data_IF_062891676149
#
_entry.id   IF_062891676149
#
_cell.length_a   1.000
_cell.length_b   1.000
_cell.length_c   1.000
_cell.angle_alpha   90.00
_cell.angle_beta   90.00
_cell.angle_gamma   90.00
#
_symmetry.space_group_name_H-M   'P 1'
#
loop_
_entity.id
_entity.type
_entity.pdbx_description
1 polymer ?
#
# COMPACT_ATOMS: atom_id res chain seq x y z
N UNK A 1 -18.71 -27.62 -6.91
CA UNK A 1 -19.11 -26.55 -7.18
C UNK A 1 -18.65 -25.01 -6.71
N UNK A 2 -19.13 -25.08 -5.75
CA UNK A 2 -18.48 -23.53 -4.88
C UNK A 2 -17.09 -23.03 -5.06
N UNK A 3 -15.48 -24.48 -4.95
CA UNK A 3 -14.42 -24.17 -4.61
C UNK A 3 -13.73 -23.58 -6.20
N UNK A 4 -14.22 -24.38 -7.22
CA UNK A 4 -14.28 -24.01 -9.01
C UNK A 4 -14.33 -22.49 -8.88
N UNK A 5 -15.81 -22.10 -8.13
CA UNK A 5 -16.74 -20.85 -8.61
C UNK A 5 -15.50 -19.65 -7.38
N UNK A 6 -14.96 -20.13 -6.60
CA UNK A 6 -14.03 -19.05 -5.52
C UNK A 6 -12.72 -18.83 -6.47
N UNK A 7 -11.99 -19.89 -6.92
CA UNK A 7 -10.66 -19.76 -7.82
C UNK A 7 -10.96 -18.79 -8.78
N UNK A 8 -12.15 -19.13 -9.63
CA UNK A 8 -12.24 -18.16 -10.81
C UNK A 8 -12.35 -16.30 -10.51
N UNK A 9 -12.95 -16.26 -9.40
CA UNK A 9 -13.68 -14.93 -9.04
C UNK A 9 -11.82 -14.25 -7.99
N UNK A 10 -11.47 -14.75 -7.80
CA UNK A 10 -10.08 -14.49 -7.04
C UNK A 10 -8.83 -14.63 -8.15
N UNK A 11 -8.77 -15.23 -9.37
CA UNK A 11 -8.51 -14.85 -10.73
C UNK A 11 -8.80 -13.81 -11.06
N UNK A 12 -10.23 -13.27 -11.52
CA UNK A 12 -10.78 -12.05 -11.87
C UNK A 12 -9.86 -11.38 -11.34
N UNK A 13 -10.01 -10.61 -9.84
CA UNK A 13 -9.79 -9.92 -8.89
C UNK A 13 -8.11 -9.74 -9.21
N UNK A 14 -7.46 -10.83 -9.66
CA UNK A 14 -6.10 -10.57 -9.97
C UNK A 14 -5.75 -9.52 -11.02
N UNK A 15 -6.40 -10.19 -11.85
CA UNK A 15 -6.17 -9.34 -13.50
C UNK A 15 -6.96 -8.24 -13.63
N UNK A 16 -8.05 -7.89 -12.72
CA UNK A 16 -8.66 -6.59 -12.69
C UNK A 16 -6.95 -5.35 -12.09
N UNK A 17 -6.60 -6.21 -11.06
CA UNK A 17 -5.94 -5.43 -10.32
C UNK A 17 -4.37 -5.11 -11.42
N UNK A 18 -3.85 -6.66 -11.93
CA UNK A 18 -2.73 -6.38 -12.73
C UNK A 18 -3.20 -5.14 -14.10
N UNK A 19 -4.23 -4.90 -14.49
CA UNK A 19 -4.91 -4.03 -15.26
C UNK A 19 -4.97 -2.71 -14.78
N UNK A 20 -5.49 -2.83 -13.73
CA UNK A 20 -5.45 -0.97 -13.16
C UNK A 20 -3.72 -1.17 -12.50
N UNK A 21 -2.86 -2.07 -12.07
CA UNK A 21 -1.31 -1.31 -12.24
C UNK A 21 -1.12 -0.97 -13.24
N UNK A 22 -0.77 -1.80 -14.36
CA UNK A 22 -0.64 -1.49 -16.11
C UNK A 22 -0.67 0.05 -16.13
N UNK A 23 -2.43 0.38 -16.12
CA UNK A 23 -2.55 1.73 -16.57
C UNK A 23 -2.22 2.91 -15.85
N UNK A 24 -1.86 2.50 -14.81
CA UNK A 24 -1.35 3.53 -13.84
C UNK A 24 -0.18 3.68 -13.84
N UNK A 25 0.48 2.70 -14.44
CA UNK A 25 2.32 2.78 -14.52
C UNK A 25 2.09 3.36 -16.13
N UNK A 26 1.18 3.50 -17.30
CA UNK A 26 1.33 3.84 -18.39
C UNK A 26 0.65 5.16 -18.45
N UNK A 27 0.06 5.67 -16.91
CA UNK A 27 -0.78 7.27 -17.11
C UNK A 27 -1.69 7.21 -17.73
N UNK A 28 -2.78 6.26 -17.59
CA UNK A 28 -4.04 6.03 -18.63
C UNK A 28 -4.69 5.98 -17.80
N UNK A 29 -5.24 7.15 -17.64
CA UNK A 29 -6.11 7.64 -16.25
C UNK A 29 -7.56 7.20 -16.39
N UNK A 30 -8.66 6.96 -17.79
CA UNK A 30 -9.59 6.70 -17.65
C UNK A 30 -9.73 5.27 -17.42
N UNK A 31 -8.89 4.46 -18.15
CA UNK A 31 -8.41 2.89 -17.68
C UNK A 31 -8.46 2.88 -16.30
N UNK A 32 -7.32 3.41 -15.94
CA UNK A 32 -7.48 2.85 -14.16
C UNK A 32 -8.88 3.22 -13.54
N UNK A 33 -9.44 4.53 -13.94
CA UNK A 33 -10.76 4.91 -13.07
C UNK A 33 -11.76 3.87 -13.53
N UNK A 34 -11.80 2.95 -14.79
CA UNK A 34 -12.44 2.25 -15.15
C UNK A 34 -12.31 1.10 -14.31
N UNK A 35 -11.37 0.02 -14.25
CA UNK A 35 -10.81 -1.20 -13.22
C UNK A 35 -11.13 -0.90 -12.02
N UNK A 36 -10.53 0.16 -11.46
CA UNK A 36 -11.05 0.58 -10.10
C UNK A 36 -12.41 0.70 -9.54
N UNK A 37 -12.98 1.11 -10.20
CA UNK A 37 -14.73 1.05 -10.33
C UNK A 37 -15.21 -0.03 -10.79
N UNK A 38 -14.43 -0.95 -11.57
CA UNK A 38 -15.28 -2.58 -11.95
C UNK A 38 -14.87 -3.22 -10.74
N UNK A 39 -13.55 -2.89 -10.39
CA UNK A 39 -13.60 -4.00 -8.78
C UNK A 39 -14.36 -3.56 -7.86
N UNK A 40 -13.99 -2.17 -7.17
CA UNK A 40 -15.32 -1.41 -6.17
C UNK A 40 -17.07 -2.04 -6.66
N UNK A 41 -16.90 -2.20 -7.67
CA UNK A 41 -18.74 -2.79 -7.86
C UNK A 41 -18.94 -4.12 -7.59
N UNK A 42 -18.39 -5.01 -7.98
CA UNK A 42 -17.99 -6.46 -8.05
C UNK A 42 -17.95 -6.57 -6.82
N UNK A 43 -17.01 -5.92 -5.67
CA UNK A 43 -16.86 -6.29 -3.93
C UNK A 43 -18.48 -5.93 -3.20
N UNK A 44 -18.85 -4.77 -4.03
CA UNK A 44 -20.24 -3.71 -3.29
C UNK A 44 -21.53 -4.95 -3.81
N UNK A 45 -21.67 -5.64 -4.77
CA UNK A 45 -22.48 -6.83 -5.07
C UNK A 45 -21.97 -7.78 -4.94
N UNK A 46 -21.28 -8.43 -4.16
CA UNK A 46 -21.10 -9.59 -3.10
C UNK A 46 -20.70 -9.73 -2.08
N UNK A 47 -20.55 -8.43 -1.50
CA UNK A 47 -20.43 -8.38 0.07
C UNK A 47 -19.53 -8.37 0.69
N UNK A 48 -17.99 -8.41 -0.20
CA UNK A 48 -16.74 -9.37 -0.28
C UNK A 48 -15.95 -8.13 -0.56
N UNK A 49 -14.85 -7.92 0.19
CA UNK A 49 -13.73 -6.64 0.42
C UNK A 49 -12.44 -7.66 0.36
N UNK A 50 -11.45 -8.05 -0.78
CA UNK A 50 -10.98 -8.59 -0.80
C UNK A 50 -9.78 -7.58 -1.12
N UNK A 51 -8.35 -7.96 -0.22
CA UNK A 51 -7.18 -7.21 -0.74
C UNK A 51 -7.10 -6.06 -1.92
N UNK A 52 -7.53 -6.92 -2.91
CA UNK A 52 -7.27 -6.03 -4.11
C UNK A 52 -8.21 -4.66 -4.12
N UNK A 53 -9.20 -5.04 -3.64
CA UNK A 53 -9.94 -3.44 -3.74
C UNK A 53 -9.02 -3.02 -2.76
N UNK A 54 -8.41 -2.64 -2.07
CA UNK A 54 -7.75 -1.27 -1.11
C UNK A 54 -6.53 -0.76 -1.73
N UNK A 55 -5.87 -2.44 -3.01
CA UNK A 55 -5.03 -2.40 -3.90
C UNK A 55 -5.09 -1.31 -4.86
N UNK A 56 -6.25 -1.52 -5.30
CA UNK A 56 -6.91 -0.23 -6.92
C UNK A 56 -7.14 0.92 -6.12
N UNK A 57 -7.70 0.82 -5.05
CA UNK A 57 -8.54 2.23 -4.66
C UNK A 57 -7.41 3.20 -4.25
N UNK A 58 -6.20 2.68 -3.32
CA UNK A 58 -4.73 3.14 -2.91
C UNK A 58 -4.09 3.81 -4.07
N UNK A 59 -4.40 2.73 -5.56
CA UNK A 59 -3.52 3.74 -6.73
C UNK A 59 -4.35 4.71 -7.15
N UNK A 60 -6.20 4.36 -7.17
CA UNK A 60 -6.43 5.95 -7.65
C UNK A 60 -6.06 6.91 -6.62
N UNK A 61 -5.90 6.62 -5.48
CA UNK A 61 -5.56 7.84 -4.64
C UNK A 61 -4.30 8.38 -5.11
N UNK A 62 -3.59 7.79 -5.43
CA UNK A 62 -2.57 7.76 -5.55
C UNK A 62 -1.80 9.07 -6.93
N UNK A 63 -3.15 8.55 -7.69
CA UNK A 63 -3.26 9.07 -9.30
C UNK A 63 -3.57 10.52 -8.94
N UNK A 64 -4.41 10.46 -8.23
CA UNK A 64 -5.03 12.08 -7.79
C UNK A 64 -4.29 13.03 -7.10
N UNK A 65 -3.22 12.43 -6.43
CA UNK A 65 -2.04 12.54 -5.57
C UNK A 65 -1.38 13.37 -6.38
N UNK A 66 -0.76 12.45 -7.78
CA UNK A 66 0.07 13.06 -8.68
C UNK A 66 -0.06 14.09 -9.45
N UNK A 67 -1.57 14.12 -9.44
CA UNK A 67 -2.66 15.40 -10.21
C UNK A 67 -2.65 16.63 -9.04
N UNK A 68 -2.33 16.53 -8.29
CA UNK A 68 -2.55 17.72 -7.35
C UNK A 68 -3.93 17.81 -6.18
N UNK A 69 -4.73 16.86 -7.06
CA UNK A 69 -6.02 17.16 -6.04
C UNK A 69 -5.99 16.47 -4.69
N UNK A 70 -5.53 17.37 -3.91
CA UNK A 70 -5.32 16.98 -2.31
C UNK A 70 -6.63 16.51 -1.48
N UNK A 71 -7.62 17.42 -2.06
CA UNK A 71 -8.97 17.40 -1.02
C UNK A 71 -9.43 16.12 -1.32
N UNK A 72 -9.93 16.15 -2.55
CA UNK A 72 -10.22 15.06 -3.24
C UNK A 72 -9.74 13.40 -2.73
N UNK A 73 -8.27 13.71 -2.92
CA UNK A 73 -7.66 12.42 -2.52
C UNK A 73 -7.59 11.92 -1.11
N UNK A 74 -7.59 13.39 -0.15
CA UNK A 74 -7.76 12.95 1.15
C UNK A 74 -9.21 12.42 1.28
N UNK A 75 -9.97 12.73 1.00
CA UNK A 75 -11.24 12.55 1.51
C UNK A 75 -11.54 11.10 0.69
N UNK A 76 -11.37 10.16 -0.34
CA UNK A 76 -11.72 9.03 -0.62
C UNK A 76 -10.31 8.05 0.26
N UNK A 77 -9.33 8.92 0.14
CA UNK A 77 -8.43 8.09 1.11
C UNK A 77 -9.33 7.64 2.83
N UNK A 78 -9.48 8.62 3.31
CA UNK A 78 -10.45 8.96 5.05
C UNK A 78 -11.75 7.94 4.57
N UNK A 79 -12.20 7.77 3.70
CA UNK A 79 -13.29 6.80 3.55
C UNK A 79 -13.10 5.37 3.30
N UNK A 80 -12.02 5.00 2.29
CA UNK A 80 -10.96 3.86 2.17
C UNK A 80 -10.83 3.35 3.85
N UNK A 81 -10.21 4.45 4.60
CA UNK A 81 -9.82 3.94 5.80
C UNK A 81 -11.09 3.50 6.70
N UNK A 82 -12.25 4.45 6.48
CA UNK A 82 -13.26 3.64 7.37
C UNK A 82 -13.92 2.65 7.39
N UNK A 83 -13.76 2.14 5.75
CA UNK A 83 -14.29 0.97 5.70
C UNK A 83 -13.68 0.02 6.16
N UNK A 84 -12.43 -0.01 5.95
CA UNK A 84 -11.06 -0.73 6.12
C UNK A 84 -11.48 -0.83 8.07
N UNK A 85 -11.61 -0.02 8.51
CA UNK A 85 -11.87 -0.06 10.32
C UNK A 85 -13.05 -0.62 10.23
N UNK A 86 -14.00 -0.31 9.76
CA UNK A 86 -15.71 -1.29 10.25
C UNK A 86 -15.49 -2.62 10.04
N UNK A 87 -15.04 -3.10 8.63
CA UNK A 87 -14.86 -4.34 8.72
C UNK A 87 -13.63 -4.89 9.68
N UNK A 88 -12.94 -4.84 10.32
CA UNK A 88 -11.69 -4.80 10.83
C UNK A 88 -10.44 -5.33 9.60
N UNK A 89 -10.77 -5.03 8.36
CA UNK A 89 -9.92 -5.21 7.85
C UNK A 89 -8.19 -5.04 7.67
N UNK A 90 -6.96 -5.74 8.32
CA UNK A 90 -5.99 -5.43 8.31
C UNK A 90 -4.86 -5.00 7.33
N UNK A 91 -4.98 -5.66 6.16
CA UNK A 91 -4.58 -5.54 5.02
C UNK A 91 -4.85 -3.99 4.62
N UNK A 92 -6.43 -4.03 4.68
CA UNK A 92 -6.94 -2.88 4.05
C UNK A 92 -6.56 -1.75 5.18
N UNK A 93 -6.16 -1.76 6.43
CA UNK A 93 -5.84 -0.22 7.08
C UNK A 93 -3.99 -0.11 6.87
N UNK A 94 -3.61 -0.98 6.46
CA UNK A 94 -1.87 -1.14 5.85
C UNK A 94 -1.62 0.19 4.98
N UNK A 95 -2.84 -0.37 3.86
CA UNK A 95 -2.78 0.03 2.66
C UNK A 95 -3.41 1.82 2.93
N UNK A 96 -4.71 1.49 3.74
CA UNK A 96 -5.00 3.09 3.93
C UNK A 96 -3.67 4.03 4.22
N UNK A 97 -3.40 3.50 5.69
CA UNK A 97 -2.30 4.18 6.44
C UNK A 97 -1.04 4.92 5.83
N UNK A 98 -0.48 3.85 4.83
CA UNK A 98 0.37 3.86 3.49
C UNK A 98 0.29 5.24 2.68
N UNK A 99 -0.96 4.85 2.38
CA UNK A 99 -1.78 6.39 1.26
C UNK A 99 -1.83 7.33 2.36
N UNK A 100 -2.70 7.50 3.11
CA UNK A 100 -2.79 8.69 4.21
C UNK A 100 -1.06 9.47 4.45
N UNK A 101 0.08 8.28 4.16
CA UNK A 101 1.18 8.38 5.16
C UNK A 101 1.67 9.46 4.01
N UNK A 102 1.91 8.83 2.34
CA UNK A 102 2.44 9.84 1.14
C UNK A 102 1.07 10.60 0.62
N UNK A 103 -0.24 11.23 1.44
CA UNK A 103 -0.79 12.37 1.59
C UNK A 103 -0.19 12.82 2.17
N UNK A 104 -0.37 12.66 3.65
CA UNK A 104 0.29 13.88 4.46
C UNK A 104 1.81 14.39 3.82
N UNK A 105 2.84 13.96 3.31
CA UNK A 105 4.15 13.87 2.84
C UNK A 105 3.84 14.96 1.79
N UNK A 106 2.99 14.75 1.47
CA UNK A 106 3.23 15.74 -0.39
C UNK A 106 2.74 17.08 0.19
N UNK A 107 1.09 17.38 1.44
CA UNK A 107 0.58 18.02 1.67
C UNK A 107 2.00 19.04 2.58
N UNK A 108 3.07 18.30 3.28
CA UNK A 108 3.80 19.14 3.92
C UNK A 108 3.47 19.02 5.58
N UNK A 109 2.50 18.31 6.21
CA UNK A 109 2.45 17.16 7.07
C UNK A 109 3.31 16.08 7.69
N UNK A 110 4.55 16.40 7.99
CA UNK A 110 5.49 15.63 7.63
C UNK A 110 5.65 14.82 9.07
N UNK A 111 5.19 15.30 9.87
CA UNK A 111 4.74 14.36 11.31
C UNK A 111 3.83 13.59 11.40
N UNK A 112 2.71 14.08 10.61
CA UNK A 112 1.33 12.87 10.81
C UNK A 112 1.96 12.01 9.56
N UNK A 113 2.70 11.71 8.33
CA UNK A 113 3.33 11.42 8.07
C UNK A 113 3.95 10.02 8.49
N UNK A 114 4.85 10.59 9.56
CA UNK A 114 5.68 9.60 10.10
C UNK A 114 4.89 8.71 11.12
N UNK A 115 3.67 9.31 11.23
CA UNK A 115 2.76 8.44 12.53
C UNK A 115 2.03 7.37 11.57
N UNK A 116 1.32 7.22 10.29
CA UNK A 116 0.95 6.82 9.12
C UNK A 116 1.72 5.86 8.82
N UNK A 117 2.77 6.26 8.55
CA UNK A 117 4.05 4.83 7.92
C UNK A 117 4.40 4.51 9.06
N UNK A 118 4.18 4.75 10.30
CA UNK A 118 4.66 3.99 11.52
C UNK A 118 3.23 2.71 11.99
N UNK A 119 2.55 3.19 11.58
CA UNK A 119 0.92 2.38 11.90
C UNK A 119 1.02 1.12 10.63
N UNK A 120 1.38 1.79 9.40
CA UNK A 120 1.33 0.77 8.27
C UNK A 120 2.63 -0.22 8.89
N UNK A 121 3.57 0.23 9.18
CA UNK A 121 5.17 -0.46 10.00
C UNK A 121 4.12 -1.79 11.17
N UNK A 122 3.19 -1.38 11.88
CA UNK A 122 2.48 -1.79 13.25
C UNK A 122 1.65 -3.16 12.35
N UNK A 123 0.86 -2.55 11.35
CA UNK A 123 0.20 -3.54 11.31
C UNK A 123 0.36 -4.61 10.16
N UNK A 124 2.21 -4.35 9.75
CA UNK A 124 2.74 -5.50 8.67
C UNK A 124 3.09 -6.37 9.84
N UNK A 125 3.51 -6.33 11.17
CA UNK A 125 3.97 -6.87 11.89
C UNK A 125 2.55 -8.21 12.01
N UNK A 126 1.04 -8.33 12.16
CA UNK A 126 0.09 -8.97 12.57
C UNK A 126 -0.35 -9.66 11.12
N UNK A 127 -0.11 -9.36 10.13
CA UNK A 127 -0.33 -10.01 8.76
C UNK A 127 0.97 -10.65 8.30
N UNK A 128 0.39 -12.33 7.77
CA UNK A 128 1.09 -13.36 7.40
C UNK A 128 1.10 -13.02 5.66
N UNK A 129 0.54 -13.05 5.14
CA UNK A 129 -0.01 -13.18 3.41
C UNK A 129 0.49 -11.63 2.93
N UNK A 130 1.35 -10.93 3.16
CA UNK A 130 1.59 -10.05 2.63
C UNK A 130 2.87 -10.28 1.45
N UNK A 131 2.17 -10.33 0.32
CA UNK A 131 3.00 -10.54 -0.60
C UNK A 131 4.58 -9.53 -0.50
N UNK A 132 5.59 -9.87 -0.60
CA UNK A 132 7.46 -8.93 -0.89
C UNK A 132 6.98 -8.36 0.35
N UNK A 133 7.00 -8.62 1.96
CA UNK A 133 7.06 -8.27 2.84
C UNK A 133 7.93 -6.95 3.81
N UNK A 134 9.62 -8.26 2.82
CA UNK A 134 10.73 -7.22 3.52
C UNK A 134 10.80 -5.66 2.07
N UNK A 135 10.11 -6.12 0.83
CA UNK A 135 10.63 -4.94 0.27
C UNK A 135 9.13 -3.48 1.18
N UNK A 136 8.07 -4.55 1.52
CA UNK A 136 7.13 -3.65 1.80
C UNK A 136 7.91 -2.82 3.04
N UNK A 137 8.58 -3.67 3.94
CA UNK A 137 8.73 -2.95 5.15
C UNK A 137 10.03 -1.69 4.81
N UNK A 138 11.28 -2.14 4.03
CA UNK A 138 11.75 -1.61 3.31
C UNK A 138 11.56 0.02 2.79
N UNK A 139 10.67 -0.15 1.50
CA UNK A 139 9.64 1.42 1.10
C UNK A 139 9.03 2.09 2.35
N UNK A 140 8.37 1.20 3.31
CA UNK A 140 7.60 2.08 4.24
C UNK A 140 8.47 2.57 5.50
N UNK A 141 9.57 1.89 5.78
CA UNK A 141 10.52 2.77 6.23
C UNK A 141 11.38 3.64 5.71
N UNK A 142 11.74 3.90 4.52
CA UNK A 142 12.38 4.89 3.67
C UNK A 142 11.41 5.99 3.72
N UNK A 143 9.88 6.08 3.35
CA UNK A 143 9.37 7.13 3.46
C UNK A 143 8.97 7.89 4.74
N UNK A 144 9.25 6.72 5.81
CA UNK A 144 9.30 7.13 7.35
C UNK A 144 10.07 8.00 7.36
N UNK A 145 11.50 7.55 7.22
CA UNK A 145 12.80 8.49 7.26
C UNK A 145 13.15 9.57 6.42
N UNK A 146 12.47 10.01 4.89
CA UNK A 146 12.43 11.03 4.72
C UNK A 146 11.40 12.18 4.90
N UNK A 147 10.15 11.92 5.99
CA UNK A 147 9.13 12.58 6.52
C UNK A 147 9.97 12.90 7.83
N UNK A 148 10.75 11.94 8.28
CA UNK A 148 11.04 12.16 9.68
C UNK A 148 12.65 13.15 9.85
N UNK A 149 13.00 13.36 8.05
CA UNK A 149 14.53 14.33 7.98
C UNK A 149 14.29 15.67 8.26
N UNK A 150 12.62 15.74 7.72
CA UNK A 150 11.88 16.93 6.97
C UNK A 150 11.17 17.51 8.52
N UNK A 151 10.98 17.02 9.58
CA UNK A 151 10.67 17.11 11.00
C UNK A 151 11.88 17.54 12.38
N UNK A 152 12.81 17.77 11.85
CA UNK A 152 13.86 18.20 12.83
C UNK A 152 14.18 17.44 13.47
N UNK A 153 13.35 16.27 14.13
CA UNK A 153 13.57 15.62 15.11
C UNK A 153 14.53 14.55 14.83
N UNK A 154 15.85 14.89 15.29
CA UNK A 154 17.08 14.16 15.10
C UNK A 154 16.97 12.85 15.68
N UNK A 155 16.97 12.81 17.08
CA UNK A 155 16.96 11.51 17.43
C UNK A 155 15.89 10.42 17.14
N UNK A 156 14.19 10.76 16.90
CA UNK A 156 13.37 9.94 16.50
C UNK A 156 14.51 9.72 14.61
N UNK A 157 15.04 10.43 13.94
CA UNK A 157 15.30 10.40 12.52
C UNK A 157 16.76 9.42 12.65
N UNK A 158 17.70 9.28 13.57
CA UNK A 158 18.60 8.65 13.96
C UNK A 158 18.35 7.16 13.97
N UNK A 159 17.19 7.03 14.84
CA UNK A 159 16.55 5.55 15.18
C UNK A 159 15.77 5.30 14.01
N UNK A 160 15.06 5.49 12.90
CA UNK A 160 14.90 5.18 11.71
C UNK A 160 15.72 4.60 11.11
N UNK A 161 16.49 5.83 10.58
CA UNK A 161 17.97 5.68 9.92
C UNK A 161 18.86 4.33 10.36
N UNK A 162 18.45 3.91 11.54
CA UNK A 162 19.05 2.71 12.30
C UNK A 162 18.56 1.37 11.58
N UNK A 163 16.83 1.50 12.11
CA UNK A 163 15.86 0.58 11.27
C UNK A 163 16.17 0.29 10.21
N UNK A 164 16.66 0.99 9.11
CA UNK A 164 16.50 1.12 7.67
C UNK A 164 17.36 0.22 7.18
N UNK A 165 19.10 0.91 7.92
CA UNK A 165 19.79 0.26 7.63
C UNK A 165 19.94 -1.28 7.97
N UNK A 166 19.55 -1.63 8.98
CA UNK A 166 18.93 -2.99 9.34
C UNK A 166 18.22 -3.72 8.17
N UNK A 167 17.20 -3.50 7.56
CA UNK A 167 16.26 -3.97 7.05
C UNK A 167 16.75 -3.90 5.80
N UNK A 168 17.60 -3.23 4.74
CA UNK A 168 18.69 -3.31 3.85
C UNK A 168 19.42 -4.23 3.89
N UNK A 169 20.19 -4.22 5.30
CA UNK A 169 21.13 -5.54 5.17
C UNK A 169 20.02 -6.89 5.68
N UNK A 170 19.14 -6.80 5.76
CA UNK A 170 18.58 -8.35 5.97
C UNK A 170 18.03 -8.30 4.04
N UNK A 171 17.38 -7.56 4.05
CA UNK A 171 16.91 -7.65 2.46
C UNK A 171 18.51 -8.69 1.16
N UNK A 172 19.14 -7.91 1.62
CA UNK A 172 20.43 -7.66 0.63
C UNK A 172 21.03 -9.80 0.77
N UNK A 173 21.18 -9.98 2.22
CA UNK A 173 21.14 -11.58 2.51
C UNK A 173 20.00 -12.41 2.00
N UNK A 174 18.89 -12.00 2.19
CA UNK A 174 17.60 -12.39 1.58
C UNK A 174 18.13 -13.34 0.13
N UNK A 175 18.19 -11.90 -1.27
CA UNK A 175 18.80 -11.83 -1.84
C UNK A 175 20.04 -12.65 -2.34
N UNK A 176 21.05 -12.70 -1.56
CA UNK A 176 22.02 -13.23 -1.95
C UNK A 176 21.79 -14.90 -1.96
N UNK A 177 21.13 -15.27 -0.88
CA UNK A 177 20.66 -16.49 -0.85
C UNK A 177 19.89 -17.07 -1.91
N UNK A 178 18.50 -16.47 -2.63
CA UNK A 178 18.34 -16.82 -3.55
C UNK A 178 18.90 -17.16 -4.24
N UNK A 179 19.78 -15.96 -4.91
CA UNK A 179 20.95 -16.02 -5.98
C UNK A 179 21.85 -17.48 -6.26
N UNK A 180 22.41 -17.56 -4.80
CA UNK A 180 23.18 -18.53 -4.64
C UNK A 180 22.26 -19.93 -5.15
N UNK A 181 20.69 -20.38 -4.44
CA UNK A 181 20.22 -20.97 -5.19
C UNK A 181 20.13 -21.46 -6.81
N UNK A 182 19.89 -20.32 -7.21
CA UNK A 182 19.46 -19.67 -8.65
C UNK A 182 20.94 -20.74 -9.55
N UNK A 183 22.32 -20.36 -8.82
CA UNK A 183 23.30 -20.96 -9.84
C UNK A 183 23.80 -22.62 -9.10
N UNK A 184 22.81 -23.32 -8.83
CA UNK A 184 23.02 -24.75 -8.36
C UNK A 184 22.63 -25.33 -9.69
#
# INVERSE_FOLDING_TARGET
>A
ENAMAVDSISVAYLGLKNLAEYYYDQSVRDSLEYYCSLVDSIAKARHEYPNVLFDVKSLSCQDLLWLGNYELTMSEAMDLYRLASNLDHRYGLLRCSETLGLIYQRIRRDSDAVVSFQESLDLLKDIKDVPDIMDTKVRLTSYQLESSVRTKQYASTERILGQYKALLDEQYKIYQEKNDLLSI
#
